data_IF_779612587234
#
_entry.id   IF_779612587234
#
_cell.length_a   1.000
_cell.length_b   1.000
_cell.length_c   1.000
_cell.angle_alpha   90.00
_cell.angle_beta   90.00
_cell.angle_gamma   90.00
#
_symmetry.space_group_name_H-M   'P 1'
#
loop_
_entity.id
_entity.type
_entity.pdbx_description
1 polymer ?
#
# COMPACT_ATOMS: atom_id res chain seq x y z
N UNK A 1 -9.25 -15.61 -7.44
CA UNK A 1 -9.75 -16.56 -6.90
C UNK A 1 -9.62 -16.74 -4.86
N UNK A 2 -10.48 -17.08 -4.62
CA UNK A 2 -10.59 -17.18 -3.37
C UNK A 2 -9.23 -18.35 -2.82
N UNK A 3 -8.68 -18.26 -1.40
CA UNK A 3 -7.50 -19.17 -1.17
C UNK A 3 -7.91 -20.37 -1.20
N UNK A 4 -8.93 -20.65 -0.77
CA UNK A 4 -9.75 -22.10 -0.37
C UNK A 4 -9.97 -22.66 -1.79
N UNK A 5 -9.81 -21.97 -3.19
CA UNK A 5 -10.71 -22.21 -4.05
C UNK A 5 -12.83 -21.84 -4.43
N UNK A 6 -12.66 -22.11 -2.99
CA UNK A 6 -14.32 -21.59 -2.89
C UNK A 6 -14.89 -20.55 -4.10
N UNK A 7 -14.12 -19.85 -4.32
CA UNK A 7 -15.24 -18.59 -4.98
C UNK A 7 -14.24 -17.80 -6.56
N UNK A 8 -14.43 -17.52 -7.78
CA UNK A 8 -13.74 -17.05 -8.62
C UNK A 8 -14.22 -15.55 -8.85
N UNK A 9 -13.52 -14.61 -9.33
CA UNK A 9 -14.07 -13.36 -10.51
C UNK A 9 -13.45 -13.46 -11.74
N UNK A 10 -13.99 -13.41 -12.49
CA UNK A 10 -14.06 -13.20 -14.13
C UNK A 10 -14.69 -12.03 -14.41
N UNK A 11 -13.78 -10.94 -15.22
CA UNK A 11 -13.74 -10.20 -15.41
C UNK A 11 -13.75 -10.48 -16.86
N UNK A 12 -15.28 -9.63 -17.65
CA UNK A 12 -15.82 -9.69 -19.08
C UNK A 12 -16.02 -8.04 -20.00
N UNK A 13 -14.72 -7.49 -19.91
CA UNK A 13 -14.57 -5.95 -20.12
C UNK A 13 -15.25 -5.99 -21.68
N UNK A 14 -15.18 -6.42 -22.53
CA UNK A 14 -15.96 -6.53 -24.05
C UNK A 14 -17.73 -6.78 -23.79
N UNK A 15 -18.13 -7.30 -22.71
CA UNK A 15 -19.47 -7.72 -22.39
C UNK A 15 -20.37 -6.44 -21.78
N UNK A 16 -21.38 -6.28 -23.10
CA UNK A 16 -22.58 -5.52 -22.63
C UNK A 16 -23.39 -4.80 -23.73
N UNK A 17 -24.03 -5.61 -24.40
CA UNK A 17 -24.90 -5.05 -25.49
C UNK A 17 -23.70 -4.55 -26.44
N UNK A 18 -24.59 -3.67 -27.44
CA UNK A 18 -23.51 -2.80 -28.54
C UNK A 18 -22.48 -1.55 -28.51
N UNK A 19 -22.48 -1.73 -27.08
CA UNK A 19 -21.38 -0.22 -26.44
C UNK A 19 -20.47 -1.17 -25.54
N UNK A 20 -20.23 -2.27 -25.11
CA UNK A 20 -18.92 -2.35 -24.16
C UNK A 20 -18.38 -1.73 -23.06
N UNK A 21 -19.73 -1.62 -22.37
CA UNK A 21 -19.45 -0.91 -20.72
C UNK A 21 -18.86 -2.21 -19.74
N UNK A 22 -18.78 -3.33 -20.05
CA UNK A 22 -17.98 -4.29 -19.53
C UNK A 22 -18.68 -4.80 -18.15
N UNK A 23 -18.42 -5.73 -17.86
CA UNK A 23 -19.21 -6.58 -16.45
C UNK A 23 -18.16 -7.46 -16.14
N UNK A 24 -18.22 -7.65 -14.66
CA UNK A 24 -17.65 -8.81 -13.65
C UNK A 24 -18.93 -9.83 -13.35
N UNK A 25 -18.30 -11.16 -12.98
CA UNK A 25 -19.03 -12.47 -12.77
C UNK A 25 -18.02 -12.95 -11.40
N UNK A 26 -19.36 -13.30 -10.56
CA UNK A 26 -18.31 -13.97 -9.65
C UNK A 26 -19.35 -15.37 -9.58
N UNK A 27 -18.61 -16.46 -9.27
CA UNK A 27 -18.78 -18.44 -9.31
C UNK A 27 -18.72 -18.65 -7.92
N UNK A 28 -18.81 -19.21 -7.36
CA UNK A 28 -18.95 -20.24 -6.32
C UNK A 28 -18.74 -21.75 -6.50
N UNK A 29 -17.94 -22.57 -5.90
CA UNK A 29 -17.62 -23.52 -6.59
C UNK A 29 -18.93 -24.69 -5.38
N UNK A 30 -19.42 -25.36 -6.41
CA UNK A 30 -20.97 -25.87 -6.21
C UNK A 30 -20.54 -27.50 -5.94
N UNK A 31 -19.51 -28.16 -6.67
CA UNK A 31 -19.03 -28.97 -6.28
C UNK A 31 -17.78 -29.31 -6.89
N UNK A 32 -16.69 -30.65 -6.78
CA UNK A 32 -15.16 -30.56 -7.09
C UNK A 32 -14.89 -29.98 -8.39
N UNK A 33 -15.39 -29.78 -9.39
CA UNK A 33 -15.30 -28.75 -10.37
C UNK A 33 -16.00 -28.10 -11.35
N UNK A 34 -17.26 -27.87 -10.23
CA UNK A 34 -18.45 -27.05 -11.10
C UNK A 34 -18.16 -26.06 -10.27
N UNK A 35 -18.37 -24.74 -11.10
CA UNK A 35 -18.83 -23.33 -10.50
C UNK A 35 -20.14 -22.85 -11.19
N UNK A 36 -20.57 -22.39 -10.34
CA UNK A 36 -21.81 -21.49 -10.53
C UNK A 36 -22.22 -20.30 -10.25
N UNK A 37 -22.71 -19.23 -11.66
CA UNK A 37 -22.69 -17.98 -11.03
C UNK A 37 -23.17 -17.40 -9.77
N UNK A 38 -23.18 -16.47 -9.19
CA UNK A 38 -23.69 -16.14 -8.08
C UNK A 38 -24.14 -14.14 -7.83
N UNK A 39 -25.63 -14.21 -7.61
CA UNK A 39 -26.16 -13.00 -8.08
C UNK A 39 -26.12 -12.57 -9.45
N UNK A 40 -26.36 -11.43 -9.77
CA UNK A 40 -26.40 -10.52 -10.91
C UNK A 40 -24.94 -10.17 -11.14
N UNK A 41 -24.47 -10.37 -12.30
CA UNK A 41 -22.69 -9.39 -12.60
C UNK A 41 -22.62 -8.15 -11.94
N UNK A 42 -21.43 -7.62 -11.92
CA UNK A 42 -21.09 -6.59 -11.50
C UNK A 42 -21.06 -5.77 -12.73
N UNK A 43 -22.17 -4.69 -13.01
CA UNK A 43 -22.24 -3.60 -14.48
C UNK A 43 -21.08 -2.36 -14.37
N UNK A 44 -20.89 -2.68 -15.31
CA UNK A 44 -19.86 -1.06 -15.95
C UNK A 44 -20.84 0.35 -16.16
N UNK A 45 -20.26 1.39 -15.80
CA UNK A 45 -21.51 2.22 -15.79
C UNK A 45 -21.27 3.44 -17.36
N UNK A 46 -20.16 3.15 -17.57
CA UNK A 46 -20.12 3.85 -19.21
C UNK A 46 -19.97 2.92 -20.62
N UNK A 47 -20.09 3.57 -21.34
CA UNK A 47 -19.92 2.58 -22.57
C UNK A 47 -18.44 2.61 -23.09
N UNK A 48 -17.85 1.72 -23.02
CA UNK A 48 -16.44 1.30 -23.79
C UNK A 48 -15.60 2.03 -22.46
N UNK A 49 -15.81 1.74 -21.35
CA UNK A 49 -14.76 2.03 -20.41
C UNK A 49 -13.96 0.63 -19.86
N UNK A 50 -14.86 -0.47 -20.31
CA UNK A 50 -13.63 -1.78 -20.48
C UNK A 50 -13.59 -2.33 -18.74
N UNK A 51 -14.95 -2.00 -18.16
CA UNK A 51 -15.09 -2.56 -16.79
C UNK A 51 -15.29 -4.28 -16.58
N UNK A 52 -14.39 -4.73 -15.77
CA UNK A 52 -13.69 -5.71 -15.77
C UNK A 52 -12.07 -6.01 -16.22
N UNK A 53 -11.67 -5.76 -16.92
CA UNK A 53 -10.20 -5.42 -18.23
C UNK A 53 -9.79 -6.03 -16.48
N UNK A 54 -9.66 -5.51 -15.19
CA UNK A 54 -8.75 -6.09 -14.07
C UNK A 54 -10.22 -6.82 -12.98
N UNK A 55 -9.41 -7.73 -12.12
CA UNK A 55 -10.15 -7.72 -11.63
C UNK A 55 -9.16 -9.09 -10.24
N UNK A 56 -9.91 -8.39 -8.81
CA UNK A 56 -9.26 -9.01 -7.77
C UNK A 56 -9.78 -9.55 -6.44
N UNK A 57 -9.41 -10.25 -5.87
CA UNK A 57 -10.18 -11.16 -4.81
C UNK A 57 -9.56 -11.17 -3.74
N UNK A 58 -10.01 -11.07 -2.02
CA UNK A 58 -9.27 -11.10 -1.18
C UNK A 58 -8.80 -12.87 -0.91
N UNK A 59 -8.67 -13.18 0.52
CA UNK A 59 -8.68 -13.91 0.48
C UNK A 59 -9.82 -14.93 0.85
N UNK A 60 -10.82 -14.31 1.69
CA UNK A 60 -11.78 -15.18 1.44
C UNK A 60 -12.84 -15.67 0.49
N UNK A 61 -13.06 -14.63 -0.20
CA UNK A 61 -13.63 -14.57 -1.61
C UNK A 61 -14.57 -13.68 -1.24
N UNK A 62 -15.21 -13.20 -0.09
CA UNK A 62 -16.17 -11.99 0.06
C UNK A 62 -16.11 -10.42 -0.64
N UNK A 63 -14.67 -9.73 -0.62
CA UNK A 63 -14.57 -8.68 -1.00
C UNK A 63 -13.65 -8.57 -2.66
N UNK A 64 -14.27 -7.98 -3.39
CA UNK A 64 -13.54 -8.04 -4.88
C UNK A 64 -13.55 -7.12 -5.20
N UNK A 65 -12.43 -6.61 -6.20
CA UNK A 65 -12.60 -5.11 -6.95
C UNK A 65 -12.25 -5.24 -8.15
N UNK A 66 -12.77 -4.55 -9.01
CA UNK A 66 -12.88 -4.70 -10.49
C UNK A 66 -12.67 -2.92 -11.28
N UNK A 67 -11.98 -3.07 -12.21
CA UNK A 67 -11.60 -1.90 -12.68
C UNK A 67 -12.25 -1.33 -14.27
N UNK A 68 -11.94 -0.42 -14.39
CA UNK A 68 -12.75 -0.24 -15.57
C UNK A 68 -11.53 1.02 -16.15
N UNK A 69 -10.73 0.50 -17.14
CA UNK A 69 -9.49 1.68 -16.75
C UNK A 69 -9.71 2.99 -18.36
N UNK A 70 -10.87 2.51 -18.75
CA UNK A 70 -11.16 3.78 -19.65
C UNK A 70 -12.47 4.03 -19.09
N UNK A 71 -12.90 4.15 -18.26
CA UNK A 71 -14.14 5.32 -17.13
C UNK A 71 -13.52 6.53 -17.48
N UNK A 72 -14.46 7.64 -17.52
CA UNK A 72 -14.73 8.68 -18.00
C UNK A 72 -14.32 9.76 -16.70
N UNK A 73 -14.80 8.79 -15.24
CA UNK A 73 -15.11 9.21 -14.07
C UNK A 73 -15.80 10.23 -13.61
N UNK A 74 -15.33 11.06 -13.09
CA UNK A 74 -15.41 12.44 -12.34
C UNK A 74 -14.27 13.47 -12.99
N UNK A 75 -13.11 13.27 -13.10
CA UNK A 75 -12.13 13.75 -13.56
C UNK A 75 -11.72 14.36 -15.12
N UNK A 76 -12.51 12.99 -16.13
CA UNK A 76 -12.40 13.40 -17.18
C UNK A 76 -12.10 12.27 -18.07
N UNK A 77 -11.82 12.30 -19.24
CA UNK A 77 -11.57 11.37 -20.67
C UNK A 77 -11.24 9.98 -20.32
N UNK A 78 -11.12 8.90 -19.85
CA UNK A 78 -11.04 7.88 -19.46
C UNK A 78 -9.72 7.78 -18.63
N UNK A 79 -9.90 8.98 -17.48
CA UNK A 79 -9.06 8.67 -16.67
C UNK A 79 -9.26 7.28 -15.75
N UNK A 80 -9.97 6.21 -15.75
CA UNK A 80 -10.14 5.09 -14.95
C UNK A 80 -10.68 5.11 -13.85
N UNK A 81 -11.11 3.73 -13.36
CA UNK A 81 -11.83 3.59 -11.81
C UNK A 81 -11.80 1.91 -11.41
N UNK A 82 -11.77 1.99 -10.18
CA UNK A 82 -11.73 1.20 -9.33
C UNK A 82 -13.03 0.89 -8.50
N UNK A 83 -13.88 -0.12 -8.65
CA UNK A 83 -14.88 -0.47 -7.66
C UNK A 83 -14.69 -1.60 -6.77
N UNK A 84 -14.94 -1.47 -5.63
CA UNK A 84 -14.77 -2.25 -4.55
C UNK A 84 -15.99 -3.47 -4.43
N UNK A 85 -16.13 -4.10 -4.27
CA UNK A 85 -17.96 -5.19 -4.06
C UNK A 85 -17.80 -5.85 -2.52
N UNK A 86 -18.48 -5.98 -1.51
CA UNK A 86 -18.37 -6.64 -0.32
C UNK A 86 -19.76 -7.79 -1.10
N UNK A 87 -19.66 -8.86 -0.31
CA UNK A 87 -20.58 -10.30 -0.36
C UNK A 87 -21.73 -9.69 0.33
N UNK A 88 -22.88 -9.55 0.16
CA UNK A 88 -23.64 -9.40 1.69
C UNK A 88 -24.29 -10.67 1.93
N UNK A 89 -24.69 -10.63 3.42
CA UNK A 89 -25.41 -11.65 3.56
C UNK A 89 -26.53 -11.88 3.23
N UNK A 90 -27.64 -11.24 2.52
CA UNK A 90 -28.55 -11.55 2.56
C UNK A 90 -29.22 -11.66 1.63
N UNK A 91 -29.15 -12.82 1.10
CA UNK A 91 -28.93 -13.26 -0.59
C UNK A 91 -27.83 -13.79 -1.47
N UNK A 92 -27.78 -13.77 -2.42
CA UNK A 92 -26.47 -13.54 -3.66
C UNK A 92 -26.51 -12.20 -4.16
N UNK A 93 -26.35 -11.80 -3.56
CA UNK A 93 -26.00 -10.22 -3.31
C UNK A 93 -24.89 -9.52 -3.32
N UNK A 94 -24.39 -8.43 -4.53
CA UNK A 94 -23.25 -7.57 -3.87
C UNK A 94 -23.42 -6.13 -3.77
N UNK A 95 -22.74 -5.19 -2.79
CA UNK A 95 -22.47 -4.09 -2.26
C UNK A 95 -21.32 -3.78 -2.30
N UNK A 96 -21.37 -2.35 -3.03
CA UNK A 96 -20.17 -1.63 -2.97
C UNK A 96 -19.68 -1.14 -2.02
N UNK A 97 -18.43 -1.08 -1.91
CA UNK A 97 -18.04 -0.78 -0.29
C UNK A 97 -16.63 0.31 -0.61
N UNK A 98 -17.81 1.05 -0.17
CA UNK A 98 -16.88 2.59 -0.49
C UNK A 98 -17.73 3.37 -1.80
N UNK A 99 -17.26 4.25 -1.85
CA UNK A 99 -17.35 5.23 -3.18
C UNK A 99 -16.63 4.46 -4.14
N UNK A 100 -16.63 4.84 -5.70
CA UNK A 100 -15.57 4.52 -6.56
C UNK A 100 -14.38 5.38 -6.26
N UNK A 101 -12.98 4.77 -6.47
CA UNK A 101 -11.52 5.15 -6.28
C UNK A 101 -11.07 5.46 -7.61
N UNK A 102 -11.72 6.96 -8.22
CA UNK A 102 -11.36 7.09 -9.60
C UNK A 102 -9.92 7.93 -10.21
N UNK A 103 -9.05 7.51 -11.39
CA UNK A 103 -7.55 8.02 -11.06
C UNK A 103 -8.08 9.29 -11.74
N UNK A 104 -6.84 10.01 -11.58
CA UNK A 104 -6.72 11.82 -11.07
C UNK A 104 -6.56 12.23 -12.64
N UNK A 105 -5.81 11.65 -13.58
CA UNK A 105 -5.39 12.21 -14.61
C UNK A 105 -6.12 11.73 -16.16
N UNK A 106 -6.29 12.63 -17.26
CA UNK A 106 -6.85 12.10 -18.45
C UNK A 106 -6.25 11.31 -18.81
N UNK A 107 -6.85 10.27 -19.49
CA UNK A 107 -5.93 8.98 -20.25
C UNK A 107 -4.55 8.37 -19.54
N UNK A 108 -5.19 8.08 -18.19
CA UNK A 108 -4.12 7.61 -17.48
C UNK A 108 -3.61 5.83 -17.28
N UNK A 109 -5.40 5.72 -17.95
CA UNK A 109 -6.01 4.29 -17.67
C UNK A 109 -5.84 3.95 -16.22
N UNK A 110 -6.07 4.38 -15.14
CA UNK A 110 -6.01 4.14 -13.90
C UNK A 110 -7.36 2.73 -13.61
N UNK A 111 -6.66 1.89 -12.72
CA UNK A 111 -7.59 0.74 -12.79
C UNK A 111 -7.05 -0.71 -13.57
N UNK A 112 -6.31 -0.30 -14.20
CA UNK A 112 -5.50 -0.86 -15.86
C UNK A 112 -4.87 -2.29 -15.08
N UNK A 113 -4.43 -2.29 -13.59
CA UNK A 113 -3.73 -3.55 -13.20
C UNK A 113 -3.98 -3.68 -11.18
N UNK A 114 -4.74 -4.59 -10.84
CA UNK A 114 -5.39 -4.25 -9.58
C UNK A 114 -4.98 -5.57 -8.26
N UNK A 115 -4.76 -5.06 -7.17
CA UNK A 115 -4.40 -6.30 -6.23
C UNK A 115 -4.83 -5.75 -5.15
N UNK A 116 -5.71 -6.48 -4.38
CA UNK A 116 -5.98 -6.65 -2.77
C UNK A 116 -5.16 -7.62 -1.69
N UNK A 117 -4.99 -7.04 -0.66
CA UNK A 117 -4.37 -7.76 0.50
C UNK A 117 -5.16 -9.20 0.95
N UNK A 118 -5.12 -9.43 1.77
CA UNK A 118 -5.58 -11.22 1.91
C UNK A 118 -7.06 -10.46 2.73
N UNK A 119 -6.81 -9.70 3.45
CA UNK A 119 -8.21 -8.97 4.51
C UNK A 119 -9.53 -8.49 3.38
N UNK A 120 -8.49 -7.73 2.20
CA UNK A 120 -9.31 -7.23 1.17
C UNK A 120 -9.81 -5.69 1.79
N UNK A 121 -8.94 -4.72 2.44
CA UNK A 121 -9.40 -4.00 2.75
C UNK A 121 -8.10 -2.93 2.76
N UNK A 122 -6.92 -3.61 2.24
CA UNK A 122 -5.74 -2.37 1.36
C UNK A 122 -6.10 -3.15 -0.30
N UNK A 123 -5.45 -2.50 -1.44
CA UNK A 123 -5.55 -1.96 -2.15
C UNK A 123 -4.53 -1.57 -3.12
N UNK A 124 -3.62 -1.98 -4.11
CA UNK A 124 -2.82 -1.40 -4.91
C UNK A 124 -3.22 -1.45 -6.41
N UNK A 125 -3.28 0.07 -6.77
CA UNK A 125 -3.65 0.56 -8.20
C UNK A 125 -3.13 0.94 -9.28
N UNK A 126 -2.48 0.15 -10.39
CA UNK A 126 -1.56 0.68 -11.57
C UNK A 126 -2.80 1.97 -12.23
N UNK A 127 -1.40 2.87 -13.13
CA UNK A 127 -2.28 3.71 -13.95
C UNK A 127 -1.09 3.87 -14.89
N UNK A 128 -0.86 2.81 -16.34
CA UNK A 128 0.43 2.81 -17.10
C UNK A 128 0.66 3.73 -17.83
N UNK A 129 -0.65 4.54 -17.83
CA UNK A 129 -0.46 6.28 -19.00
C UNK A 129 -0.24 7.26 -18.19
N UNK A 130 -0.31 6.98 -16.83
CA UNK A 130 -0.07 8.43 -16.34
C UNK A 130 0.94 9.00 -16.55
N UNK A 131 0.89 10.88 -16.96
CA UNK A 131 2.00 11.60 -17.37
C UNK A 131 2.87 12.10 -15.62
N UNK A 132 4.27 10.98 -15.56
CA UNK A 132 4.55 11.46 -13.81
C UNK A 132 5.60 12.72 -14.34
N UNK A 133 6.17 13.04 -13.38
CA UNK A 133 7.05 14.15 -13.41
C UNK A 133 8.11 14.00 -14.52
N UNK A 134 8.22 12.64 -14.62
CA UNK A 134 9.68 11.66 -15.51
C UNK A 134 9.22 11.72 -16.86
N UNK A 135 8.52 12.53 -17.50
CA UNK A 135 7.62 12.28 -19.36
C UNK A 135 6.21 11.68 -19.03
N UNK A 136 6.02 11.43 -20.10
CA UNK A 136 4.62 11.10 -20.88
C UNK A 136 4.82 9.76 -20.54
N UNK A 137 3.22 9.25 -19.98
CA UNK A 137 2.92 7.67 -20.01
C UNK A 137 4.02 6.64 -18.90
N UNK A 138 5.27 7.56 -18.16
CA UNK A 138 5.91 6.68 -17.05
C UNK A 138 4.98 5.76 -16.26
N UNK A 139 3.68 6.24 -16.22
CA UNK A 139 3.02 5.32 -15.58
C UNK A 139 3.17 5.19 -14.18
N UNK A 140 2.16 5.11 -13.35
CA UNK A 140 1.98 5.01 -11.90
C UNK A 140 1.27 3.99 -10.87
N UNK A 141 1.73 3.25 -9.38
CA UNK A 141 0.74 2.71 -9.09
C UNK A 141 0.38 3.44 -7.70
N UNK A 142 -0.88 3.33 -7.40
CA UNK A 142 -1.53 4.23 -6.00
C UNK A 142 -1.87 2.85 -4.54
N UNK A 143 -1.89 3.28 -3.53
CA UNK A 143 -2.19 2.18 -2.47
C UNK A 143 -3.47 3.19 -2.07
N UNK A 144 -5.16 2.25 -1.80
CA UNK A 144 -5.35 3.01 -0.61
C UNK A 144 -5.88 1.81 0.66
N UNK A 145 -6.19 2.35 1.94
CA UNK A 145 -6.81 2.03 3.00
C UNK A 145 -8.50 1.78 2.78
N UNK A 146 -8.65 0.98 3.12
CA UNK A 146 -10.53 1.09 3.28
C UNK A 146 -10.51 1.92 5.21
N UNK A 147 -11.06 2.89 5.04
CA UNK A 147 -11.63 3.58 6.12
C UNK A 147 -12.99 3.25 6.86
N UNK A 148 -13.04 2.58 8.03
CA UNK A 148 -14.03 1.93 8.66
C UNK A 148 -14.89 3.05 9.02
N UNK A 149 -14.12 4.24 9.52
CA UNK A 149 -15.20 5.64 10.57
C UNK A 149 -15.83 6.05 9.26
N UNK A 150 -15.06 6.51 8.20
CA UNK A 150 -15.68 7.37 6.64
C UNK A 150 -16.38 6.42 6.21
N UNK A 151 -16.34 4.78 5.95
CA UNK A 151 -17.08 4.25 5.03
C UNK A 151 -16.35 4.19 3.99
N UNK A 152 -15.11 4.52 3.60
CA UNK A 152 -14.67 4.68 2.23
C UNK A 152 -12.80 4.59 2.18
N UNK A 153 -13.16 4.81 0.79
CA UNK A 153 -11.36 4.32 0.55
C UNK A 153 -10.38 5.66 0.86
N UNK A 154 -9.56 5.39 1.16
CA UNK A 154 -8.39 6.75 1.34
C UNK A 154 -6.90 6.44 1.09
N UNK A 155 -5.92 7.36 0.28
CA UNK A 155 -5.07 7.03 -0.42
C UNK A 155 -4.30 6.74 0.59
N UNK A 156 -3.17 5.96 0.75
CA UNK A 156 -1.75 5.68 1.46
C UNK A 156 -0.91 6.33 0.98
N UNK A 157 0.27 7.12 1.66
CA UNK A 157 1.14 7.69 0.90
C UNK A 157 2.31 6.75 1.26
N UNK A 158 3.08 6.48 0.39
CA UNK A 158 4.30 5.72 0.62
C UNK A 158 5.54 6.48 0.42
N UNK A 159 6.19 6.46 1.68
CA UNK A 159 7.57 7.95 2.02
C UNK A 159 8.38 6.68 1.65
N UNK A 160 9.15 7.07 0.49
CA UNK A 160 10.50 6.60 -0.17
C UNK A 160 11.14 7.26 1.17
N UNK A 161 12.22 6.90 1.68
CA UNK A 161 13.76 7.71 2.13
C UNK A 161 14.33 7.95 1.55
N UNK A 162 14.40 7.98 0.18
CA UNK A 162 14.89 9.04 -1.04
C UNK A 162 14.30 8.75 -1.98
N UNK A 163 13.19 9.81 -2.47
CA UNK A 163 12.62 10.05 -3.61
C UNK A 163 11.35 9.20 -4.56
N UNK A 164 10.45 9.94 -4.79
CA UNK A 164 9.80 9.80 -5.48
C UNK A 164 8.01 8.74 -5.30
N UNK A 165 7.20 9.27 -5.53
CA UNK A 165 6.01 8.37 -5.45
C UNK A 165 6.30 7.00 -6.00
N UNK A 166 5.51 6.10 -6.32
CA UNK A 166 5.36 4.82 -6.98
C UNK A 166 4.83 5.15 -8.52
N UNK A 167 5.74 5.55 -9.47
CA UNK A 167 6.27 6.11 -10.78
C UNK A 167 7.29 5.74 -11.67
N UNK A 168 7.16 5.53 -12.45
CA UNK A 168 7.91 5.54 -13.73
C UNK A 168 8.86 6.33 -13.65
N UNK A 169 10.22 6.09 -13.80
CA UNK A 169 11.81 6.87 -13.76
C UNK A 169 12.15 7.67 -15.03
N UNK A 170 11.37 6.90 -16.12
CA UNK A 170 11.45 7.65 -17.45
C UNK A 170 9.96 7.38 -18.40
N UNK A 171 9.88 8.64 -19.45
CA UNK A 171 8.64 8.57 -20.25
C UNK A 171 8.89 7.00 -20.44
N UNK A 172 7.39 6.33 -21.05
CA UNK A 172 6.78 5.23 -21.57
C UNK A 172 7.20 4.27 -21.04
N UNK A 173 7.72 4.09 -19.52
CA UNK A 173 7.87 2.94 -18.64
C UNK A 173 6.73 2.34 -18.29
N UNK A 174 5.84 2.58 -19.02
CA UNK A 174 4.35 1.90 -18.22
C UNK A 174 4.33 1.70 -16.79
N UNK A 175 5.06 1.97 -15.77
CA UNK A 175 5.03 1.53 -14.55
C UNK A 175 3.38 1.28 -14.25
N UNK A 176 3.30 0.20 -12.81
CA UNK A 176 1.84 0.49 -12.87
C UNK A 176 1.29 -0.72 -13.48
N UNK A 177 1.92 -1.39 -14.56
CA UNK A 177 1.47 -2.20 -15.40
C UNK A 177 1.14 -3.65 -14.75
N UNK A 178 1.93 -3.74 -13.93
CA UNK A 178 1.08 -4.99 -13.39
C UNK A 178 1.54 -4.32 -11.34
N UNK A 179 0.62 -5.30 -10.82
CA UNK A 179 1.03 -5.02 -9.28
C UNK A 179 0.58 -5.90 -8.22
N UNK A 180 1.29 -6.07 -7.33
CA UNK A 180 0.82 -7.16 -6.37
C UNK A 180 1.11 -6.82 -5.04
N UNK A 181 0.17 -7.59 -4.28
CA UNK A 181 0.29 -7.22 -2.56
C UNK A 181 1.01 -8.48 -1.56
N UNK A 182 1.34 -8.34 -0.74
CA UNK A 182 1.61 -9.30 -0.05
C UNK A 182 0.07 -9.61 0.92
N UNK A 183 -0.51 -10.71 1.50
CA UNK A 183 -1.28 -10.82 2.52
C UNK A 183 -1.47 -9.91 3.59
N UNK A 184 -0.64 -9.37 4.16
CA UNK A 184 -0.73 -8.60 5.54
C UNK A 184 -0.95 -6.82 4.59
N UNK A 185 -0.32 -7.18 3.34
CA UNK A 185 -0.52 -5.52 3.07
C UNK A 185 0.53 -4.52 3.20
N UNK A 186 1.57 -5.61 3.52
CA UNK A 186 2.90 -4.84 4.33
C UNK A 186 3.88 -4.67 3.20
N UNK A 187 3.67 -5.23 1.91
CA UNK A 187 4.75 -5.46 0.90
C UNK A 187 3.83 -5.37 0.33
N UNK A 188 4.77 -4.71 -1.14
CA UNK A 188 3.60 -4.51 -2.85
C UNK A 188 4.87 -5.01 -3.58
N UNK A 189 4.54 -4.97 -4.74
CA UNK A 189 5.57 -5.18 -6.47
C UNK A 189 4.44 -4.33 -7.18
N UNK A 190 5.62 -3.43 -7.81
CA UNK A 190 4.45 -2.81 -9.20
C UNK A 190 5.86 -3.23 -10.56
N UNK A 191 5.29 -3.59 -11.54
CA UNK A 191 5.92 -3.43 -12.72
C UNK A 191 5.99 -2.34 -13.36
N UNK A 192 7.19 -1.90 -14.19
CA UNK A 192 7.60 -1.11 -15.23
C UNK A 192 8.21 -2.04 -16.43
N UNK A 193 6.97 -2.27 -17.50
CA UNK A 193 6.84 -3.37 -18.57
C UNK A 193 7.95 -2.67 -19.50
N UNK A 194 8.22 -1.42 -19.92
CA UNK A 194 8.96 -1.13 -20.94
C UNK A 194 10.38 -0.05 -20.25
N UNK A 195 10.48 -0.55 -18.62
CA UNK A 195 11.84 0.25 -18.15
C UNK A 195 13.04 -0.30 -19.07
N UNK A 196 13.80 1.09 -19.36
CA UNK A 196 14.85 1.08 -19.66
C UNK A 196 15.32 2.38 -20.48
N UNK A 197 16.51 2.51 -21.07
CA UNK A 197 16.64 3.24 -22.28
C UNK A 197 16.41 3.15 -23.67
N UNK A 198 16.07 3.83 -24.04
CA UNK A 198 14.50 4.06 -25.41
C UNK A 198 14.96 2.44 -26.46
N UNK A 199 16.45 2.33 -26.17
CA UNK A 199 17.03 0.98 -27.87
C UNK A 199 16.41 -0.21 -26.90
N UNK A 200 16.25 -0.38 -25.37
CA UNK A 200 16.39 -2.28 -25.14
C UNK A 200 14.99 -2.54 -24.35
N UNK A 201 14.24 -1.54 -23.83
CA UNK A 201 12.88 -1.78 -22.94
C UNK A 201 13.38 -3.21 -22.02
N UNK A 202 14.27 -3.03 -21.54
CA UNK A 202 14.16 -4.34 -20.57
C UNK A 202 13.01 -4.66 -19.35
N UNK A 203 12.50 -4.19 -18.97
CA UNK A 203 11.35 -4.00 -18.14
C UNK A 203 11.85 -4.27 -16.52
N UNK A 204 11.69 -3.68 -15.71
CA UNK A 204 11.98 -3.72 -14.26
C UNK A 204 10.67 -4.29 -13.49
N UNK A 205 11.06 -4.73 -12.31
CA UNK A 205 10.26 -5.13 -10.78
C UNK A 205 10.55 -4.16 -9.73
N UNK A 206 9.74 -3.74 -9.10
CA UNK A 206 10.28 -2.17 -7.75
C UNK A 206 9.15 -3.15 -6.98
N UNK A 207 10.12 -3.75 -5.65
CA UNK A 207 9.44 -4.14 -4.25
C UNK A 207 9.23 -2.91 -3.20
N UNK A 208 8.45 -2.51 -2.17
CA UNK A 208 8.12 -1.50 -1.82
C UNK A 208 8.04 -2.50 -0.13
N UNK A 209 7.97 -1.64 0.62
CA UNK A 209 7.49 -2.65 2.19
C UNK A 209 7.47 -1.52 3.07
N UNK A 210 6.50 -1.28 4.15
CA UNK A 210 6.03 -0.32 4.79
C UNK A 210 7.12 -0.11 6.16
N UNK A 211 8.06 0.04 6.18
CA UNK A 211 9.07 0.63 7.00
C UNK A 211 8.35 1.08 8.39
N UNK A 212 7.55 0.39 9.14
CA UNK A 212 7.29 0.53 10.77
C UNK A 212 8.94 1.19 11.50
N UNK A 213 9.04 2.49 11.25
CA UNK A 213 9.70 2.79 12.92
C UNK A 213 9.01 3.40 13.79
N UNK A 214 9.10 2.50 14.87
CA UNK A 214 8.16 3.07 15.89
C UNK A 214 8.40 4.12 16.59
N UNK A 215 7.36 4.68 16.75
CA UNK A 215 7.34 6.28 17.17
C UNK A 215 7.52 6.25 18.17
N UNK A 216 8.44 6.77 18.32
CA UNK A 216 8.83 7.11 19.90
C UNK A 216 8.37 7.84 20.35
N UNK A 217 6.77 7.94 21.07
CA UNK A 217 6.00 9.14 22.11
C UNK A 217 7.30 9.63 22.71
N UNK A 218 7.51 11.27 22.81
CA UNK A 218 8.76 11.50 23.64
C UNK A 218 8.26 11.50 25.06
N UNK A 219 9.18 10.78 26.04
CA UNK A 219 9.03 10.89 26.97
C UNK A 219 8.65 12.21 27.95
N UNK A 220 7.52 12.76 28.09
CA UNK A 220 6.32 13.80 28.63
C UNK A 220 6.40 13.74 30.16
N UNK A 221 7.38 12.70 30.66
CA UNK A 221 8.04 13.10 32.15
C UNK A 221 9.44 12.96 32.08
N UNK A 222 9.99 14.41 32.06
CA UNK A 222 11.15 14.06 32.06
C UNK A 222 11.86 13.42 33.31
N UNK A 223 12.95 12.86 33.13
CA UNK A 223 13.42 12.52 34.38
C UNK A 223 13.87 13.59 35.03
N UNK A 224 13.65 13.16 36.56
CA UNK A 224 13.59 14.43 37.63
C UNK A 224 15.17 14.87 37.27
N UNK A 225 16.02 15.81 37.10
CA UNK A 225 16.79 16.94 36.78
C UNK A 225 17.59 16.42 38.01
N UNK A 226 18.49 15.56 38.06
CA UNK A 226 19.70 15.71 39.09
C UNK A 226 20.46 16.86 39.35
N UNK A 227 20.02 17.59 39.76
CA UNK A 227 20.55 19.04 40.54
C UNK A 227 21.39 18.39 41.73
N UNK A 228 22.99 18.69 41.26
CA UNK A 228 23.62 18.45 42.28
C UNK A 228 24.67 16.84 42.56
N UNK A 229 25.09 16.78 41.97
CA UNK A 229 25.80 15.41 41.86
C UNK A 229 27.37 16.06 41.95
N UNK A 230 27.54 16.65 43.21
CA UNK A 230 28.81 16.77 43.84
C UNK A 230 29.62 15.00 43.36
N UNK A 231 30.91 15.09 42.52
CA UNK A 231 31.18 13.76 42.09
C UNK A 231 32.14 13.81 43.63
N UNK A 232 32.01 12.75 44.19
CA UNK A 232 32.51 11.85 45.27
C UNK A 232 33.14 10.76 44.30
N UNK A 233 34.58 10.75 44.28
CA UNK A 233 35.71 10.15 43.63
C UNK A 233 35.81 8.65 43.88
N UNK A 234 34.78 7.76 44.19
CA UNK A 234 34.94 6.08 44.42
C UNK A 234 34.19 5.94 43.59
N UNK A 235 34.86 4.41 42.87
CA UNK A 235 34.19 3.92 41.79
C UNK A 235 32.42 3.27 41.79
N UNK A 236 32.87 2.70 43.35
CA UNK A 236 31.69 1.90 43.65
C UNK A 236 30.36 2.79 43.86
N UNK A 237 30.47 4.15 43.52
CA UNK A 237 29.06 5.04 43.51
C UNK A 237 28.33 5.01 42.68
N UNK A 238 29.31 5.10 41.10
CA UNK A 238 28.90 4.77 39.62
C UNK A 238 28.17 3.66 39.39
N UNK A 239 28.89 2.61 39.69
CA UNK A 239 28.16 1.39 39.18
C UNK A 239 26.88 0.83 39.66
N UNK A 240 26.90 1.48 40.99
CA UNK A 240 25.58 1.01 41.80
C UNK A 240 24.26 1.92 41.31
N UNK A 241 24.50 3.32 40.33
CA UNK A 241 23.40 3.91 40.51
C UNK A 241 23.18 3.75 39.05
N UNK A 242 24.34 3.12 38.19
CA UNK A 242 23.96 2.57 37.15
C UNK A 242 22.93 2.20 36.98
N UNK A 243 23.28 0.23 38.15
CA UNK A 243 22.70 -0.76 38.20
C UNK A 243 20.86 -0.30 38.50
N UNK A 244 21.10 0.58 39.74
CA UNK A 244 19.26 1.37 39.77
C UNK A 244 18.79 2.09 38.41
N UNK A 245 19.35 2.44 37.93
CA UNK A 245 19.12 3.24 36.56
C UNK A 245 18.66 1.85 35.21
N UNK A 246 19.45 1.01 35.28
CA UNK A 246 19.40 -0.11 34.35
C UNK A 246 18.21 -1.21 34.98
N UNK A 247 18.05 -1.31 36.40
CA UNK A 247 16.95 -2.31 37.14
C UNK A 247 15.51 -1.25 36.62
N UNK A 248 15.47 0.10 36.65
CA UNK A 248 14.08 0.99 36.62
C UNK A 248 14.23 0.67 35.24
N UNK A 249 14.70 0.65 34.17
CA UNK A 249 14.65 0.12 32.49
C UNK A 249 13.88 -0.92 32.22
N UNK A 250 14.86 -1.88 32.71
CA UNK A 250 14.13 -3.52 32.64
C UNK A 250 13.05 -3.92 33.45
N UNK A 251 12.44 -3.50 34.17
CA UNK A 251 11.67 -3.55 34.85
C UNK A 251 10.02 -3.02 33.80
N UNK A 252 10.28 -2.44 33.73
CA UNK A 252 8.94 -1.57 32.03
C UNK A 252 9.39 -2.13 31.12
N UNK A 253 10.14 -2.90 30.82
CA UNK A 253 10.23 -3.71 29.21
C UNK A 253 9.72 -5.21 29.05
N UNK A 254 9.09 -5.69 29.53
CA UNK A 254 9.02 -7.34 29.37
C UNK A 254 8.44 -7.68 28.05
N UNK A 255 8.21 -7.05 27.02
CA UNK A 255 8.24 -7.30 25.47
C UNK A 255 9.29 -6.10 24.46
N UNK A 256 10.12 -7.01 24.45
CA UNK A 256 10.91 -6.49 23.35
C UNK A 256 11.93 -5.38 23.29
N UNK A 257 13.42 -5.53 23.30
CA UNK A 257 14.47 -5.62 22.14
C UNK A 257 15.84 -5.41 23.02
N UNK A 258 16.36 -5.76 22.33
CA UNK A 258 18.00 -5.71 22.04
C UNK A 258 18.22 -4.10 22.10
N UNK A 259 18.55 -3.35 23.26
CA UNK A 259 18.83 -1.92 22.82
C UNK A 259 20.36 -1.70 22.41
N UNK A 260 20.67 -1.12 21.13
CA UNK A 260 21.98 -0.42 20.96
C UNK A 260 22.34 0.71 21.75
N UNK A 261 23.20 0.87 22.43
CA UNK A 261 23.68 1.96 23.26
C UNK A 261 24.56 2.47 22.53
N UNK A 262 24.38 3.64 21.98
CA UNK A 262 24.96 4.82 21.25
C UNK A 262 25.63 5.74 22.44
N UNK A 263 26.77 5.66 23.04
CA UNK A 263 27.61 6.51 24.02
C UNK A 263 28.32 7.59 22.93
N UNK A 264 27.65 8.56 22.58
CA UNK A 264 28.07 9.73 22.35
C UNK A 264 29.63 10.16 23.74
N UNK A 265 30.92 10.02 23.54
CA UNK A 265 31.31 10.91 24.15
C UNK A 265 31.85 11.84 23.49
N UNK A 266 31.37 13.04 24.46
CA UNK A 266 32.05 14.71 23.94
C UNK A 266 33.54 14.98 24.57
N UNK A 267 34.71 14.58 23.75
CA UNK A 267 36.16 14.53 23.85
C UNK A 267 36.24 16.49 24.15
N UNK A 268 35.94 16.95 25.00
CA UNK A 268 36.35 18.34 25.05
C UNK A 268 38.24 18.04 25.04
N UNK A 269 38.41 19.07 23.91
CA UNK A 269 39.85 18.96 23.31
C UNK A 269 40.41 20.03 24.51
N UNK A 270 41.43 19.62 25.04
CA UNK A 270 42.46 19.79 25.82
C UNK A 270 42.95 21.23 25.10
N UNK A 271 43.05 22.31 25.17
CA UNK A 271 43.91 23.20 24.81
C UNK A 271 45.48 23.69 25.36
N UNK A 272 46.12 23.08 25.27
CA UNK A 272 47.44 23.46 26.16
C UNK A 272 47.81 24.80 26.34
N UNK A 273 48.07 25.37 25.15
CA UNK A 273 49.00 27.04 24.94
C UNK A 273 48.15 28.07 25.61
N UNK A 274 47.44 27.95 26.31
CA UNK A 274 47.01 29.16 27.81
C UNK A 274 47.84 29.34 28.84
N UNK A 275 49.63 29.67 28.86
CA UNK A 275 50.37 29.98 29.80
C UNK A 275 51.90 29.82 28.63
N UNK A 276 52.24 30.60 28.18
CA UNK A 276 53.35 31.26 28.00
C UNK A 276 53.83 32.87 27.54
#
# INVERSE_FOLDING_TARGET
MARDGSSVIVGAPASSGDLFTGEAYVFDLVNDFFYSVVGRSLEGEGNGDGFGEAVAMNSAGDIFAVGGPNNDGVNGLSTGSVRVFQRTSLGAGFVQLGEDIDGEGILDSFGFAIALSADGYKIVIGALFHDGATGVDSGHAMIFQYDFTLGDWAPQQISRSIGTELEGEVAGDNYGYQVAISDAGDRIVVSARRNGNVATFNGAAYVYGQTEFPTFSPITNPLPEVSDLSLSSTSAGFASRLAALWQSITERTSDCIETYLVVETHHELYNPDLFH
#
